data_IF_790432489685
#
_entry.id   IF_790432489685
#
_cell.length_a   1.000
_cell.length_b   1.000
_cell.length_c   1.000
_cell.angle_alpha   90.00
_cell.angle_beta   90.00
_cell.angle_gamma   90.00
#
_symmetry.space_group_name_H-M   'P 1'
#
loop_
_entity.id
_entity.type
_entity.pdbx_description
1 polymer ?
#
# COMPACT_ATOMS: atom_id res chain seq x y z
N UNK A 1 19.33 -13.48 4.22
CA UNK A 1 20.72 -13.14 3.64
C UNK A 1 22.22 -13.04 3.73
N UNK A 2 22.77 -13.38 2.88
CA UNK A 2 24.44 -13.72 3.01
C UNK A 2 25.34 -12.33 3.34
N UNK A 3 24.55 -11.14 2.56
CA UNK A 3 25.32 -9.82 2.39
C UNK A 3 24.01 -8.61 3.10
N UNK A 4 24.37 -7.79 3.50
CA UNK A 4 23.23 -6.45 3.56
C UNK A 4 23.88 -5.67 1.95
N UNK A 5 22.21 -5.80 1.42
CA UNK A 5 22.28 -5.04 0.23
C UNK A 5 20.92 -4.58 -0.03
N UNK A 6 20.16 -3.27 -0.25
CA UNK A 6 19.29 -2.46 -0.98
C UNK A 6 18.47 -3.33 -1.34
N UNK A 7 17.14 -3.46 -1.50
CA UNK A 7 16.07 -4.54 -2.38
C UNK A 7 15.12 -3.55 -2.35
N UNK A 8 14.29 -4.17 -3.33
CA UNK A 8 12.94 -3.81 -3.84
C UNK A 8 12.33 -4.92 -3.50
N UNK A 9 11.53 -4.86 -2.57
CA UNK A 9 9.88 -5.91 -2.30
C UNK A 9 9.00 -5.25 -2.68
N UNK A 10 8.35 -6.55 -3.51
CA UNK A 10 7.05 -6.19 -4.39
C UNK A 10 6.31 -7.30 -4.12
N UNK A 11 5.02 -6.73 -3.97
CA UNK A 11 3.75 -8.24 -3.62
C UNK A 11 2.72 -7.60 -4.56
N UNK A 12 2.04 -9.07 -5.35
CA UNK A 12 1.47 -9.22 -5.77
C UNK A 12 0.12 -10.21 -5.80
N UNK A 13 -0.95 -9.81 -5.48
CA UNK A 13 -2.06 -10.42 -5.75
C UNK A 13 -2.59 -10.73 -7.05
N UNK A 14 -3.05 -12.37 -7.06
CA UNK A 14 -3.65 -12.87 -8.20
C UNK A 14 -4.58 -13.59 -7.96
N UNK A 15 -5.59 -14.46 -8.44
CA UNK A 15 -6.28 -15.70 -8.64
C UNK A 15 -5.47 -16.79 -8.54
N UNK A 16 -5.92 -17.58 -7.60
CA UNK A 16 -5.08 -19.08 -7.32
C UNK A 16 -6.13 -20.47 -8.15
N UNK A 17 -7.66 -19.74 -8.62
CA UNK A 17 -8.25 -20.75 -9.45
C UNK A 17 -9.29 -19.97 -10.07
N UNK A 18 -9.88 -20.76 -11.15
CA UNK A 18 -10.63 -20.20 -12.33
C UNK A 18 -12.06 -20.50 -11.45
N UNK A 19 -13.09 -19.50 -12.30
CA UNK A 19 -14.48 -19.29 -11.87
C UNK A 19 -14.69 -21.41 -12.19
N UNK A 20 -13.82 -22.25 -12.75
CA UNK A 20 -14.75 -23.76 -12.46
C UNK A 20 -13.66 -24.65 -11.72
N UNK A 21 -12.77 -23.71 -10.59
CA UNK A 21 -12.36 -24.59 -9.55
C UNK A 21 -11.10 -25.19 -9.52
N UNK A 22 -10.88 -24.67 -11.05
CA UNK A 22 -9.36 -25.18 -11.96
C UNK A 22 -8.25 -24.35 -11.14
N UNK A 23 -7.04 -25.34 -10.97
CA UNK A 23 -5.81 -24.72 -10.08
C UNK A 23 -5.20 -23.74 -11.61
N UNK A 24 -5.04 -22.39 -11.88
CA UNK A 24 -4.31 -21.96 -13.17
C UNK A 24 -2.57 -21.85 -13.01
N UNK A 25 -2.31 -21.93 -14.06
CA UNK A 25 -0.88 -22.31 -14.13
C UNK A 25 -0.31 -20.73 -14.34
N UNK A 26 0.97 -20.40 -13.49
CA UNK A 26 1.25 -18.99 -13.14
C UNK A 26 1.75 -18.47 -14.58
N UNK A 27 2.07 -18.94 -15.63
CA UNK A 27 2.52 -18.23 -17.14
C UNK A 27 1.70 -17.77 -17.42
N UNK A 28 0.66 -18.70 -17.71
CA UNK A 28 -0.87 -17.96 -18.17
C UNK A 28 -1.18 -17.00 -17.77
N UNK A 29 -1.60 -16.61 -16.40
CA UNK A 29 -2.32 -16.13 -15.40
C UNK A 29 -1.38 -14.93 -14.82
N UNK A 30 0.16 -14.27 -15.45
CA UNK A 30 0.49 -13.61 -15.12
C UNK A 30 0.13 -12.21 -14.98
N UNK A 31 -1.07 -12.13 -15.70
CA UNK A 31 -1.48 -10.74 -16.65
C UNK A 31 -2.34 -10.22 -15.42
N UNK A 32 -3.21 -11.48 -14.81
CA UNK A 32 -4.08 -11.29 -14.01
C UNK A 32 -3.22 -11.01 -12.42
N UNK A 33 -2.25 -10.72 -12.51
CA UNK A 33 -1.87 -10.32 -11.13
C UNK A 33 -1.90 -9.10 -10.64
N UNK A 34 -2.83 -8.16 -9.69
CA UNK A 34 -2.41 -6.98 -9.27
C UNK A 34 -1.37 -6.63 -8.49
N UNK A 35 -0.45 -5.52 -8.58
CA UNK A 35 0.35 -5.01 -7.54
C UNK A 35 -0.10 -4.20 -6.20
N UNK A 36 0.09 -4.75 -5.46
CA UNK A 36 -0.35 -4.19 -3.95
C UNK A 36 0.61 -3.17 -3.20
N UNK A 37 1.92 -3.46 -3.58
CA UNK A 37 2.87 -2.73 -2.85
C UNK A 37 4.62 -3.34 -3.66
N UNK A 38 4.87 -2.12 -3.32
CA UNK A 38 6.27 -1.76 -3.49
C UNK A 38 6.88 -0.80 -3.10
N UNK A 39 7.88 -1.42 -2.31
CA UNK A 39 8.89 -0.72 -1.22
C UNK A 39 10.56 -1.10 -1.19
N UNK A 40 11.23 0.07 -0.75
CA UNK A 40 12.56 -0.27 -0.52
C UNK A 40 12.70 -0.74 0.37
N UNK A 41 13.41 -1.83 1.03
CA UNK A 41 14.49 -2.25 2.35
C UNK A 41 15.48 -2.97 2.02
N UNK A 42 16.17 -2.25 3.35
CA UNK A 42 17.30 -2.64 3.99
C UNK A 42 17.85 -4.24 4.49
N UNK A 43 18.08 -4.82 3.79
CA UNK A 43 18.16 -6.25 4.47
C UNK A 43 19.81 -6.24 5.34
N UNK A 44 19.28 -6.85 6.12
CA UNK A 44 20.50 -7.88 6.71
C UNK A 44 21.29 -9.03 6.85
N UNK A 45 22.42 -9.12 7.43
CA UNK A 45 22.90 -10.77 7.37
C UNK A 45 22.35 -11.51 8.40
N UNK A 46 21.61 -12.64 7.56
CA UNK A 46 21.02 -13.96 8.50
C UNK A 46 19.29 -13.36 8.47
N UNK A 47 18.69 -13.77 9.25
CA UNK A 47 16.95 -13.89 9.09
C UNK A 47 16.56 -12.45 9.24
N UNK A 48 15.84 -12.45 8.05
CA UNK A 48 14.93 -10.94 8.65
C UNK A 48 13.27 -10.74 8.27
N UNK A 49 12.81 -10.32 9.83
CA UNK A 49 11.07 -10.31 9.64
C UNK A 49 11.00 -9.12 9.28
N UNK A 50 10.21 -8.83 8.27
CA UNK A 50 9.45 -7.64 7.89
C UNK A 50 7.88 -7.19 8.21
N UNK A 51 7.69 -6.16 8.92
CA UNK A 51 6.54 -6.10 9.14
C UNK A 51 5.73 -4.71 8.79
N UNK A 52 5.03 -4.72 7.64
CA UNK A 52 4.37 -3.49 6.88
C UNK A 52 2.95 -3.20 7.09
N UNK A 53 2.25 -2.20 7.53
CA UNK A 53 0.51 -1.82 7.68
C UNK A 53 0.44 -1.97 6.61
N UNK A 54 -0.89 -2.36 6.24
CA UNK A 54 -1.52 -2.09 4.72
C UNK A 54 -1.58 -0.54 4.50
N UNK A 55 -1.74 0.25 5.17
CA UNK A 55 -2.34 1.52 5.50
C UNK A 55 -0.88 2.53 4.74
N UNK A 56 0.42 1.61 5.14
CA UNK A 56 1.42 2.77 4.39
C UNK A 56 1.56 1.68 3.17
N UNK A 57 0.84 1.48 2.23
CA UNK A 57 1.26 0.53 1.22
C UNK A 57 1.00 1.38 0.37
N UNK A 58 2.27 1.27 -1.00
CA UNK A 58 2.39 2.18 -2.42
C UNK A 58 1.39 2.48 -2.93
N UNK A 59 0.51 3.46 -3.22
CA UNK A 59 -0.54 3.88 -4.74
C UNK A 59 -1.89 3.35 -4.14
N UNK A 60 -2.21 3.42 -2.48
CA UNK A 60 -3.10 3.09 -1.95
C UNK A 60 -3.72 4.62 -1.54
N UNK A 61 -4.61 5.45 -1.17
CA UNK A 61 -5.25 6.38 -0.77
C UNK A 61 -6.25 6.33 -0.12
N UNK A 62 -6.50 6.92 1.28
CA UNK A 62 -7.84 7.19 2.16
C UNK A 62 -8.98 7.61 0.69
N UNK A 63 -9.72 7.47 1.41
CA UNK A 63 -10.99 7.79 1.26
C UNK A 63 -11.43 9.08 1.48
N UNK A 64 -11.53 9.74 0.22
CA UNK A 64 -12.40 10.95 0.37
C UNK A 64 -13.14 11.69 1.36
N UNK A 65 -12.57 13.07 2.11
CA UNK A 65 -13.59 13.38 3.38
C UNK A 65 -14.35 14.37 3.06
N UNK A 66 -15.73 14.32 3.24
CA UNK A 66 -17.02 15.14 3.13
C UNK A 66 -16.53 16.36 3.75
N UNK A 67 -17.35 17.68 2.63
CA UNK A 67 -16.72 18.96 2.80
C UNK A 67 -17.27 19.05 4.53
N UNK A 68 -18.25 18.72 4.78
CA UNK A 68 -18.59 19.13 6.34
C UNK A 68 -18.52 18.53 7.33
N UNK A 69 -17.54 17.29 6.62
CA UNK A 69 -17.11 16.59 7.76
C UNK A 69 -15.55 17.00 8.37
N UNK A 70 -14.95 17.75 6.91
CA UNK A 70 -14.15 18.60 7.00
C UNK A 70 -13.88 19.90 7.73
N UNK A 71 -14.74 20.61 8.00
CA UNK A 71 -15.40 21.60 8.37
C UNK A 71 -15.46 21.56 9.75
N UNK A 72 -15.77 20.69 10.11
CA UNK A 72 -16.20 19.86 11.87
C UNK A 72 -14.67 19.91 12.47
N UNK A 73 -14.06 19.33 11.44
CA UNK A 73 -12.56 18.63 11.81
C UNK A 73 -11.72 19.95 12.24
N UNK A 74 -11.96 21.36 10.99
CA UNK A 74 -11.55 22.40 11.17
C UNK A 74 -11.40 22.83 12.43
N UNK A 75 -13.07 23.27 12.64
CA UNK A 75 -13.20 24.42 13.61
C UNK A 75 -13.05 23.17 15.19
N UNK A 76 -13.02 22.35 15.55
CA UNK A 76 -12.39 21.09 16.50
C UNK A 76 -10.93 21.42 16.90
N UNK A 77 -10.05 21.89 15.32
CA UNK A 77 -8.62 21.83 15.66
C UNK A 77 -7.87 23.01 16.01
N UNK A 78 -6.69 23.45 16.97
CA UNK A 78 -6.29 24.43 17.16
C UNK A 78 -4.84 24.37 16.62
N UNK A 79 -4.12 23.63 15.52
CA UNK A 79 -3.48 23.86 14.90
C UNK A 79 -3.92 23.14 13.00
N UNK A 80 -4.40 24.19 12.51
CA UNK A 80 -4.24 24.06 10.99
C UNK A 80 -3.40 23.29 9.93
N UNK A 81 -2.16 23.42 10.55
CA UNK A 81 -1.08 22.47 10.36
C UNK A 81 -0.99 20.67 10.17
N UNK A 82 -1.38 20.59 11.16
CA UNK A 82 -1.09 18.81 11.32
C UNK A 82 -2.34 18.59 10.27
N UNK A 83 -3.08 18.77 10.14
CA UNK A 83 -4.18 18.69 9.21
C UNK A 83 -4.02 18.80 7.60
N UNK A 84 -3.10 19.80 6.97
CA UNK A 84 -2.56 19.72 5.79
C UNK A 84 -1.82 18.67 5.52
N UNK A 85 -0.71 18.41 6.49
CA UNK A 85 0.79 17.77 6.11
C UNK A 85 -0.10 15.83 6.25
N UNK A 86 -0.73 15.53 7.14
CA UNK A 86 -0.96 14.19 6.92
C UNK A 86 -1.94 14.02 6.35
N UNK A 87 -3.06 14.88 6.01
CA UNK A 87 -3.87 14.35 5.40
C UNK A 87 -4.18 14.80 3.74
N UNK A 88 -3.44 15.59 3.10
CA UNK A 88 -3.23 16.45 2.09
C UNK A 88 -1.96 16.39 0.58
N UNK A 89 -1.23 15.25 1.88
CA UNK A 89 0.05 15.46 0.66
C UNK A 89 -0.32 14.37 -0.56
N UNK A 90 -0.99 13.03 0.04
CA UNK A 90 -1.12 12.04 -0.85
C UNK A 90 -2.21 11.83 -1.36
N UNK A 91 -3.17 12.62 -1.39
CA UNK A 91 -4.34 12.59 -1.81
C UNK A 91 -5.47 12.28 -3.05
N UNK A 92 -4.64 12.38 -4.07
CA UNK A 92 -5.10 12.63 -5.65
C UNK A 92 -4.77 11.21 -6.78
N UNK A 93 -3.96 10.62 -5.81
CA UNK A 93 -2.91 9.56 -7.06
C UNK A 93 -3.22 8.12 -6.73
N UNK A 94 -3.78 7.13 -6.28
CA UNK A 94 -3.83 6.19 -6.10
C UNK A 94 -5.15 5.34 -6.08
N UNK A 95 -5.15 3.72 -5.92
CA UNK A 95 -6.45 3.48 -5.57
C UNK A 95 -7.00 3.48 -4.04
N UNK A 96 -8.67 3.38 -4.17
CA UNK A 96 -8.84 3.79 -2.58
C UNK A 96 -8.62 2.54 -2.22
#
# INVERSE_FOLDING_TARGET
SDKSVDCVVRLFLGPKEDHWGRLIDLNQNRINFVELDSFLYKLTTGKNTIIRNSIDMHNLVRDRLMTRDLWKKIDTMTDMRDLLMKDLRNYHTGFP
#
